data_IF_637451370997
#
_entry.id   IF_637451370997
#
_cell.length_a   1.000
_cell.length_b   1.000
_cell.length_c   1.000
_cell.angle_alpha   90.00
_cell.angle_beta   90.00
_cell.angle_gamma   90.00
#
_symmetry.space_group_name_H-M   'P 1'
#
loop_
_entity.id
_entity.type
_entity.pdbx_description
1 polymer ?
#
# COMPACT_ATOMS: atom_id res chain seq x y z
N UNK A 1 -25.31 -0.75 24.85
CA UNK A 1 -23.79 -0.67 25.88
C UNK A 1 -23.76 0.63 26.55
N UNK A 2 -23.07 0.36 27.89
CA UNK A 2 -22.43 1.24 28.89
C UNK A 2 -21.50 1.80 28.46
N UNK A 3 -21.35 3.67 28.90
CA UNK A 3 -19.94 3.98 28.97
C UNK A 3 -20.15 5.17 30.16
N UNK A 4 -18.71 4.84 30.46
CA UNK A 4 -18.15 5.82 31.60
C UNK A 4 -18.49 7.22 31.39
N UNK A 5 -18.40 7.64 30.70
CA UNK A 5 -18.03 9.18 29.77
C UNK A 5 -17.07 9.87 29.78
N UNK A 6 -16.11 9.21 30.42
CA UNK A 6 -14.70 9.72 30.72
C UNK A 6 -13.44 9.43 29.51
N UNK A 7 -14.41 9.11 28.49
CA UNK A 7 -13.22 9.13 27.15
C UNK A 7 -13.73 10.28 26.55
N UNK A 8 -12.52 11.03 25.84
CA UNK A 8 -12.65 12.16 24.75
C UNK A 8 -13.11 11.90 23.45
N UNK A 9 -13.23 10.75 22.93
CA UNK A 9 -13.18 10.08 21.83
C UNK A 9 -14.17 8.61 21.22
N UNK A 10 -14.77 8.18 20.35
CA UNK A 10 -15.07 6.84 20.44
C UNK A 10 -15.44 6.97 18.75
N UNK A 11 -15.45 5.75 18.35
CA UNK A 11 -15.16 5.17 17.49
C UNK A 11 -16.35 3.44 17.19
N UNK A 12 -17.15 3.61 16.06
CA UNK A 12 -17.95 2.89 15.64
C UNK A 12 -17.81 1.69 14.56
N UNK A 13 -17.42 0.82 14.55
CA UNK A 13 -17.03 0.29 13.07
C UNK A 13 -18.18 -1.06 12.57
N UNK A 14 -19.04 -1.04 11.76
CA UNK A 14 -19.89 -2.07 11.45
C UNK A 14 -20.10 -2.35 10.60
N UNK A 15 -19.75 -3.80 10.32
CA UNK A 15 -19.97 -4.63 8.66
C UNK A 15 -21.67 -5.46 8.13
N UNK A 16 -22.00 -5.28 7.20
CA UNK A 16 -23.41 -5.97 6.62
C UNK A 16 -23.25 -6.32 5.29
N UNK A 17 -23.49 -7.58 5.18
CA UNK A 17 -23.43 -8.15 3.99
C UNK A 17 -25.36 -7.99 3.83
N UNK A 18 -25.47 -8.29 1.99
CA UNK A 18 -26.80 -8.21 1.89
C UNK A 18 -27.28 -6.74 1.81
N UNK A 19 -26.77 -6.06 1.94
CA UNK A 19 -26.98 -4.25 1.97
C UNK A 19 -27.03 -3.53 0.43
N UNK A 20 -27.36 -4.24 -0.55
CA UNK A 20 -27.30 -3.15 -1.81
C UNK A 20 -27.73 -1.88 -2.45
N UNK A 21 -28.98 -1.54 -1.31
CA UNK A 21 -29.58 -0.72 -1.50
C UNK A 21 -29.27 0.52 -0.32
N UNK A 22 -29.64 1.28 -1.06
CA UNK A 22 -29.13 2.77 0.13
C UNK A 22 -30.62 2.49 1.74
N UNK A 23 -31.64 2.04 0.83
CA UNK A 23 -32.34 2.08 2.05
C UNK A 23 -32.56 0.42 2.49
N UNK A 24 -31.55 -0.44 2.75
CA UNK A 24 -31.34 -2.02 2.96
C UNK A 24 -31.55 -2.12 4.80
N UNK A 25 -30.41 -1.08 5.40
CA UNK A 25 -30.41 -0.92 6.40
C UNK A 25 -30.74 0.55 6.91
N UNK A 26 -31.02 0.50 8.36
CA UNK A 26 -31.00 1.85 9.10
C UNK A 26 -29.85 1.93 10.34
N UNK A 27 -28.94 2.40 10.58
CA UNK A 27 -28.35 2.65 12.07
C UNK A 27 -28.55 4.19 12.67
N UNK A 28 -29.15 3.73 14.12
CA UNK A 28 -28.93 4.56 15.00
C UNK A 28 -27.89 4.01 15.70
N UNK A 29 -28.07 5.76 16.65
CA UNK A 29 -26.99 5.85 18.01
C UNK A 29 -27.93 6.81 19.00
N UNK A 30 -28.17 6.02 19.80
CA UNK A 30 -29.15 7.08 21.04
C UNK A 30 -30.32 7.52 19.97
N UNK A 31 -30.99 6.94 19.12
CA UNK A 31 -32.57 7.14 18.55
C UNK A 31 -31.90 8.08 17.14
N UNK A 32 -30.55 8.84 16.99
CA UNK A 32 -29.89 9.69 15.97
C UNK A 32 -29.44 8.94 14.89
N UNK A 33 -29.89 9.05 13.46
CA UNK A 33 -29.24 8.46 12.47
C UNK A 33 -27.73 8.85 12.37
N UNK A 34 -26.95 7.34 12.16
CA UNK A 34 -25.42 7.71 11.61
C UNK A 34 -26.07 7.24 9.85
N UNK A 35 -25.44 8.11 9.16
CA UNK A 35 -25.27 8.06 7.74
C UNK A 35 -24.63 6.91 7.39
N UNK A 36 -24.99 6.35 6.49
CA UNK A 36 -24.29 5.19 6.01
C UNK A 36 -24.37 5.01 4.40
N UNK A 37 -23.54 4.69 3.86
CA UNK A 37 -23.44 4.69 2.08
C UNK A 37 -23.50 3.41 1.66
N UNK A 38 -24.49 2.65 0.65
CA UNK A 38 -24.73 1.59 0.23
C UNK A 38 -23.05 1.77 -1.20
N UNK A 39 -22.84 0.13 -1.36
CA UNK A 39 -21.70 0.06 -1.97
C UNK A 39 -22.31 -0.12 -3.80
N UNK A 40 -24.03 -0.31 -3.09
CA UNK A 40 -24.72 -1.12 -4.66
C UNK A 40 -24.06 -2.72 -4.98
N UNK A 41 -23.31 -3.47 -3.95
CA UNK A 41 -23.57 -4.57 -3.99
C UNK A 41 -23.84 -5.69 -2.66
N UNK A 42 -23.60 -6.81 -2.97
CA UNK A 42 -24.48 -8.13 -2.10
C UNK A 42 -23.25 -8.12 -1.15
N UNK A 43 -21.98 -7.90 -1.32
CA UNK A 43 -20.90 -8.58 -0.79
C UNK A 43 -20.67 -7.67 0.44
N UNK A 44 -20.00 -7.77 1.30
CA UNK A 44 -19.54 -7.06 2.50
C UNK A 44 -19.51 -5.74 2.70
N UNK A 45 -19.71 -4.97 3.36
CA UNK A 45 -19.34 -4.24 3.40
C UNK A 45 -19.29 -3.26 4.65
N UNK A 46 -18.40 -1.99 4.89
CA UNK A 46 -17.58 -1.44 6.24
C UNK A 46 -18.38 -0.07 6.16
N UNK A 47 -18.84 0.00 7.69
CA UNK A 47 -19.09 1.82 7.43
C UNK A 47 -18.38 2.16 9.00
N UNK A 48 -17.51 3.24 9.22
CA UNK A 48 -17.48 3.96 10.32
C UNK A 48 -17.40 4.96 10.63
N UNK A 49 -17.98 5.14 11.96
CA UNK A 49 -18.61 6.60 12.46
C UNK A 49 -17.12 6.91 13.94
N UNK A 50 -16.87 7.96 13.97
CA UNK A 50 -16.97 8.63 14.75
C UNK A 50 -16.39 10.33 15.60
N UNK A 51 -16.52 9.94 16.38
CA UNK A 51 -15.76 11.53 17.28
C UNK A 51 -14.54 11.89 17.51
N UNK A 52 -13.83 12.68 17.40
CA UNK A 52 -12.54 13.18 17.87
C UNK A 52 -12.53 14.25 19.08
N UNK A 53 -13.95 15.03 18.74
CA UNK A 53 -13.85 15.60 19.82
C UNK A 53 -14.81 15.63 21.14
N UNK A 54 -15.68 14.38 21.02
CA UNK A 54 -16.38 14.31 22.33
C UNK A 54 -16.86 13.19 22.26
N UNK A 55 -16.35 12.57 23.37
CA UNK A 55 -16.73 10.66 24.46
C UNK A 55 -18.12 10.97 24.15
N UNK A 56 -18.82 9.66 24.27
CA UNK A 56 -20.20 9.05 24.95
C UNK A 56 -20.63 9.69 26.31
N UNK A 57 -21.93 10.36 26.38
CA UNK A 57 -22.17 10.84 27.76
C UNK A 57 -22.10 9.17 28.72
N UNK A 58 -22.06 9.65 30.00
CA UNK A 58 -21.92 8.83 31.02
C UNK A 58 -22.89 8.08 30.96
N UNK A 59 -23.67 6.58 30.87
CA UNK A 59 -25.01 6.32 31.16
C UNK A 59 -25.23 4.94 30.07
N UNK A 60 -26.40 4.39 29.46
CA UNK A 60 -27.02 3.52 28.51
C UNK A 60 -26.51 4.22 27.39
N UNK A 61 -26.39 3.46 26.23
CA UNK A 61 -26.58 3.72 24.62
C UNK A 61 -27.08 3.21 24.27
N UNK A 62 -27.90 3.17 22.95
CA UNK A 62 -28.53 2.21 22.36
C UNK A 62 -28.25 2.52 20.89
N UNK A 63 -27.47 1.18 20.55
CA UNK A 63 -26.91 1.36 18.87
C UNK A 63 -27.58 0.01 18.09
N UNK A 64 -29.03 0.96 17.49
CA UNK A 64 -29.77 -0.20 16.67
C UNK A 64 -29.64 -0.11 14.99
N UNK A 65 -29.48 -1.30 14.65
CA UNK A 65 -29.36 -1.33 13.67
C UNK A 65 -30.59 -2.04 12.66
N UNK A 66 -31.20 -1.88 12.05
CA UNK A 66 -32.71 -2.12 11.68
C UNK A 66 -32.20 -2.90 9.93
N UNK A 67 -32.53 -3.93 9.92
CA UNK A 67 -32.57 -4.48 8.08
C UNK A 67 -34.03 -4.67 7.55
N UNK A 68 -34.06 -4.12 6.19
CA UNK A 68 -35.06 -3.50 5.73
C UNK A 68 -35.52 -4.72 4.73
N UNK A 69 -36.24 -4.69 3.78
CA UNK A 69 -36.33 -5.37 2.54
C UNK A 69 -36.80 -7.27 2.95
N UNK A 70 -36.59 -8.10 1.54
CA UNK A 70 -36.57 -9.53 1.89
C UNK A 70 -35.50 -9.87 2.48
N UNK A 71 -35.89 -10.94 3.26
CA UNK A 71 -34.56 -11.35 3.71
C UNK A 71 -34.18 -13.22 3.31
N UNK A 72 -35.39 -13.15 2.09
CA UNK A 72 -34.95 -14.38 1.36
C UNK A 72 -34.03 -14.14 -0.27
N UNK A 73 -33.49 -15.23 -0.20
CA UNK A 73 -32.51 -15.14 -1.69
C UNK A 73 -31.68 -16.18 -0.78
N UNK A 74 -30.35 -16.22 -2.10
CA UNK A 74 -29.36 -17.06 -1.68
C UNK A 74 -28.25 -16.32 -0.76
N UNK A 75 -28.07 -14.76 -0.83
CA UNK A 75 -27.55 -13.78 0.22
C UNK A 75 -28.37 -13.56 0.94
N UNK A 76 -27.77 -14.08 2.42
CA UNK A 76 -28.34 -13.59 3.84
C UNK A 76 -28.02 -11.68 3.68
N UNK A 77 -29.12 -11.42 3.62
CA UNK A 77 -29.13 -10.10 4.65
C UNK A 77 -28.82 -10.41 6.23
N UNK A 78 -27.47 -9.70 6.44
CA UNK A 78 -26.84 -9.77 8.18
C UNK A 78 -26.12 -8.49 8.10
N UNK A 79 -26.23 -8.75 9.73
CA UNK A 79 -25.22 -7.97 10.39
C UNK A 79 -24.03 -8.34 11.07
N UNK A 80 -22.73 -8.65 10.00
CA UNK A 80 -21.75 -9.51 10.07
C UNK A 80 -20.69 -9.14 11.50
N UNK A 81 -20.41 -8.04 11.54
CA UNK A 81 -19.66 -7.37 12.67
C UNK A 81 -20.20 -5.61 13.49
N UNK A 82 -19.88 -5.87 14.41
CA UNK A 82 -20.32 -4.57 15.39
C UNK A 82 -19.25 -4.36 16.38
N UNK A 83 -18.43 -3.14 16.75
CA UNK A 83 -17.17 -2.69 17.32
C UNK A 83 -17.64 -1.59 18.00
N UNK A 84 -17.50 -1.07 19.44
CA UNK A 84 -17.65 0.17 19.65
C UNK A 84 -16.36 0.27 20.68
N UNK A 85 -15.60 1.67 20.20
CA UNK A 85 -14.36 2.03 20.89
C UNK A 85 -14.85 3.22 21.59
N UNK A 86 -14.08 3.83 22.74
CA UNK A 86 -13.78 4.79 23.53
C UNK A 86 -12.35 4.43 23.67
N UNK A 87 -11.89 5.95 23.10
CA UNK A 87 -10.85 6.50 23.22
C UNK A 87 -10.26 7.50 24.17
N UNK A 88 -8.84 7.43 24.68
CA UNK A 88 -8.12 8.62 25.23
C UNK A 88 -8.35 9.78 24.24
N UNK A 89 -7.70 11.00 24.60
CA UNK A 89 -7.25 12.08 23.96
C UNK A 89 -6.14 11.43 22.67
N UNK A 90 -5.67 12.48 21.97
CA UNK A 90 -4.44 11.92 21.27
C UNK A 90 -3.21 12.09 21.66
N UNK A 91 -2.82 12.36 23.31
CA UNK A 91 -1.92 12.25 24.03
C UNK A 91 -1.49 10.77 24.09
N UNK A 92 -2.83 10.47 24.77
CA UNK A 92 -2.83 8.62 24.76
C UNK A 92 -3.15 7.77 23.81
N UNK A 93 -3.37 8.41 22.82
CA UNK A 93 -4.10 7.28 21.54
C UNK A 93 -3.97 8.21 20.46
N UNK A 94 -2.63 8.34 19.70
CA UNK A 94 -2.53 8.85 18.40
C UNK A 94 -3.50 8.34 17.44
N UNK A 95 -4.44 9.16 16.95
CA UNK A 95 -5.47 8.86 16.17
C UNK A 95 -5.71 9.77 14.77
N UNK A 96 -4.88 11.17 15.26
CA UNK A 96 -4.74 11.98 13.97
C UNK A 96 -3.50 12.07 13.20
N UNK A 97 -2.43 11.22 13.99
CA UNK A 97 -1.20 10.95 13.29
C UNK A 97 -1.56 9.53 12.83
N UNK A 98 -2.08 9.15 11.96
CA UNK A 98 -2.71 7.68 11.27
C UNK A 98 -0.94 6.73 10.90
N UNK A 99 0.84 7.43 11.14
CA UNK A 99 0.91 6.67 10.65
C UNK A 99 2.64 6.78 11.90
N UNK A 100 1.77 7.30 13.27
CA UNK A 100 2.47 6.75 14.66
C UNK A 100 2.65 5.54 15.16
N UNK A 101 3.71 5.08 15.28
CA UNK A 101 4.39 3.95 16.07
C UNK A 101 3.81 3.69 17.42
N UNK A 102 3.13 3.11 17.78
CA UNK A 102 3.43 2.77 19.27
C UNK A 102 3.03 1.48 20.06
N UNK A 103 2.57 1.50 21.65
CA UNK A 103 1.99 -0.14 21.85
C UNK A 103 0.49 0.28 21.88
N UNK A 104 -0.22 -0.33 21.39
CA UNK A 104 -1.72 0.21 21.12
C UNK A 104 -2.65 -1.11 21.85
N UNK A 105 -2.95 -1.42 23.09
CA UNK A 105 -3.80 -2.56 23.28
C UNK A 105 -5.05 -3.37 22.35
N UNK A 106 -4.52 -4.71 22.79
CA UNK A 106 -4.96 -5.24 21.64
C UNK A 106 -5.44 -7.32 22.38
N UNK A 107 -6.29 -7.75 21.99
CA UNK A 107 -6.64 -8.79 21.96
C UNK A 107 -6.45 -10.03 21.08
N UNK A 108 -5.63 -11.10 22.14
CA UNK A 108 -5.30 -12.23 21.01
C UNK A 108 -7.12 -13.20 20.86
N UNK A 109 -6.66 -14.25 20.20
CA UNK A 109 -7.82 -15.11 19.68
C UNK A 109 -7.78 -15.89 21.36
N UNK A 110 -7.30 -16.28 22.62
CA UNK A 110 -7.46 -16.80 23.44
C UNK A 110 -7.41 -15.64 24.45
N UNK A 111 -8.13 -14.45 24.13
CA UNK A 111 -8.24 -13.65 25.24
C UNK A 111 -7.35 -12.78 26.16
N UNK A 112 -6.07 -13.29 25.67
CA UNK A 112 -5.23 -12.61 25.91
C UNK A 112 -4.69 -10.85 25.42
N UNK A 113 -4.57 -9.73 26.40
CA UNK A 113 -3.94 -8.73 25.94
C UNK A 113 -2.45 -8.67 25.78
N UNK A 114 -2.65 -8.40 24.14
CA UNK A 114 -1.25 -8.03 23.58
C UNK A 114 -1.34 -6.25 22.89
N UNK A 115 -0.30 -6.26 22.38
CA UNK A 115 -0.06 -4.81 21.40
C UNK A 115 -0.03 -4.63 19.92
N UNK A 116 -0.42 -3.90 19.44
CA UNK A 116 -0.52 -3.46 18.23
C UNK A 116 0.79 -2.56 17.88
N UNK A 117 1.53 -2.26 16.87
CA UNK A 117 2.20 -1.15 16.36
C UNK A 117 1.95 -0.03 16.43
N UNK A 118 0.68 0.38 15.46
CA UNK A 118 -0.96 0.78 15.01
C UNK A 118 -2.05 0.67 15.29
N UNK A 119 -2.73 1.79 15.53
CA UNK A 119 -4.30 1.93 15.77
C UNK A 119 -5.19 1.65 14.46
N UNK A 120 -4.84 2.57 13.14
CA UNK A 120 -5.30 2.97 12.47
C UNK A 120 -5.12 2.07 10.55
N UNK A 121 -4.47 2.00 10.77
CA UNK A 121 -3.98 1.31 9.62
C UNK A 121 -3.03 -0.28 10.19
N UNK A 122 -3.30 -0.74 11.17
CA UNK A 122 -3.04 -1.89 11.14
C UNK A 122 -3.95 -3.01 10.41
N UNK A 123 -2.98 -4.30 10.03
CA UNK A 123 -3.87 -5.32 9.30
C UNK A 123 -5.08 -5.58 9.56
N UNK A 124 -5.92 -6.02 9.16
CA UNK A 124 -7.15 -6.52 9.83
C UNK A 124 -8.19 -5.41 11.31
N UNK A 125 -7.60 -3.75 11.49
CA UNK A 125 -8.17 -3.40 12.17
C UNK A 125 -9.03 -2.71 11.07
N UNK A 126 -8.53 -1.87 10.35
CA UNK A 126 -9.27 -0.61 9.26
C UNK A 126 -9.43 -1.72 8.03
N UNK A 127 -10.09 -2.48 7.70
CA UNK A 127 -9.83 -2.68 6.77
C UNK A 127 -10.69 -2.08 5.17
N UNK A 128 -11.24 -1.01 6.05
CA UNK A 128 -11.11 -0.11 4.92
C UNK A 128 -10.11 0.76 3.67
N UNK A 129 -8.70 1.01 5.09
CA UNK A 129 -7.63 1.69 4.83
C UNK A 129 -7.08 0.89 3.24
N UNK A 130 -7.00 1.57 2.46
CA UNK A 130 -6.18 1.34 0.82
C UNK A 130 -4.87 1.13 1.53
N UNK A 131 -4.40 1.45 2.50
CA UNK A 131 -2.76 1.78 2.99
C UNK A 131 -2.58 0.44 3.87
N UNK A 132 -1.86 -0.52 4.03
CA UNK A 132 -0.60 -0.87 5.35
C UNK A 132 -0.05 0.08 6.08
N UNK A 133 -0.36 0.08 7.43
CA UNK A 133 0.57 0.83 8.54
C UNK A 133 1.99 0.08 8.01
N UNK A 134 2.79 1.27 8.63
CA UNK A 134 4.29 1.00 7.96
C UNK A 134 4.89 -0.65 8.70
N UNK A 135 5.01 -0.77 10.23
CA UNK A 135 5.87 -1.83 10.46
C UNK A 135 5.10 -3.02 9.77
N UNK A 136 3.67 -3.56 8.88
CA UNK A 136 2.78 -4.17 8.77
C UNK A 136 3.60 -4.35 7.22
N UNK A 137 3.80 -2.97 6.46
CA UNK A 137 4.30 -2.74 5.43
C UNK A 137 5.99 -3.33 5.22
N UNK A 138 6.44 -3.05 6.20
CA UNK A 138 8.15 -3.35 6.25
C UNK A 138 8.06 -5.27 6.88
N UNK A 139 7.27 -5.74 7.58
CA UNK A 139 7.30 -7.02 7.51
C UNK A 139 6.83 -7.57 6.62
N UNK A 140 5.87 -7.34 5.26
CA UNK A 140 5.29 -7.86 4.24
C UNK A 140 6.95 -7.80 3.17
N UNK A 141 7.45 -6.55 2.97
CA UNK A 141 9.14 -6.85 2.68
C UNK A 141 10.03 -7.88 3.20
N UNK A 142 10.00 -7.78 4.68
CA UNK A 142 11.11 -8.68 4.88
C UNK A 142 10.63 -10.36 4.27
N UNK A 143 9.47 -11.02 4.45
CA UNK A 143 8.68 -12.13 4.47
C UNK A 143 8.82 -12.40 3.20
N UNK A 144 8.16 -11.21 1.90
CA UNK A 144 8.58 -11.65 0.56
C UNK A 144 10.01 -11.81 -0.29
N UNK A 145 10.38 -10.68 0.03
CA UNK A 145 11.85 -10.90 -0.01
C UNK A 145 13.24 -12.11 0.44
N UNK A 146 12.31 -12.39 1.42
CA UNK A 146 12.84 -14.21 1.93
C UNK A 146 12.81 -15.12 0.82
N UNK A 147 11.62 -15.34 0.22
CA UNK A 147 11.24 -15.90 -1.28
C UNK A 147 11.43 -16.06 -2.46
N UNK A 148 11.56 -14.50 -2.38
CA UNK A 148 11.95 -14.23 -3.76
C UNK A 148 13.03 -12.94 -3.97
N UNK A 149 13.82 -12.76 -5.09
CA UNK A 149 15.05 -11.93 -5.20
C UNK A 149 14.39 -10.59 -6.12
N UNK A 150 14.62 -9.58 -6.04
CA UNK A 150 14.63 -8.11 -6.95
C UNK A 150 15.87 -8.30 -8.16
N UNK A 151 16.55 -9.46 -8.20
CA UNK A 151 17.42 -9.76 -9.49
C UNK A 151 16.89 -10.60 -10.35
N UNK A 152 16.87 -10.72 -11.01
CA UNK A 152 15.62 -11.33 -12.30
C UNK A 152 16.60 -12.07 -12.86
N UNK A 153 17.96 -11.44 -13.65
CA UNK A 153 18.57 -11.97 -14.51
C UNK A 153 19.94 -11.38 -14.54
N UNK A 154 20.66 -12.25 -15.23
CA UNK A 154 22.52 -11.25 -15.57
C UNK A 154 22.48 -12.32 -16.87
N UNK A 155 22.07 -10.84 -17.66
CA UNK A 155 22.93 -11.29 -19.10
C UNK A 155 24.07 -10.96 -19.98
N UNK A 156 24.54 -12.17 -20.27
CA UNK A 156 26.50 -11.95 -20.75
C UNK A 156 26.29 -12.03 -22.11
N UNK A 157 26.62 -11.36 -22.60
CA UNK A 157 26.85 -10.84 -24.06
C UNK A 157 28.39 -10.63 -24.26
N UNK A 158 29.21 -11.79 -24.12
CA UNK A 158 30.46 -11.52 -24.93
C UNK A 158 31.14 -10.64 -23.58
N UNK A 159 31.93 -9.63 -23.53
CA UNK A 159 32.29 -8.64 -22.82
C UNK A 159 31.03 -8.07 -21.67
N UNK A 160 29.90 -7.82 -22.19
CA UNK A 160 29.12 -7.03 -22.16
C UNK A 160 28.18 -7.45 -20.92
N UNK A 161 27.90 -7.43 -20.23
CA UNK A 161 27.14 -8.29 -18.74
C UNK A 161 26.27 -7.00 -18.05
N UNK A 162 24.89 -7.11 -18.55
CA UNK A 162 23.69 -6.89 -18.04
C UNK A 162 23.07 -7.34 -16.69
N UNK A 163 23.02 -6.73 -15.78
CA UNK A 163 22.08 -7.19 -14.43
C UNK A 163 20.66 -6.52 -15.02
N UNK A 164 19.82 -8.06 -15.21
CA UNK A 164 18.51 -6.99 -14.71
C UNK A 164 17.79 -7.47 -13.28
N UNK A 165 17.02 -6.39 -13.42
CA UNK A 165 16.39 -5.68 -12.10
C UNK A 165 14.72 -5.73 -11.80
N UNK A 166 14.15 -5.82 -10.78
CA UNK A 166 12.80 -5.57 -11.36
C UNK A 166 12.69 -3.97 -10.98
N UNK A 167 11.78 -3.33 -11.40
CA UNK A 167 11.93 -2.13 -11.41
C UNK A 167 11.65 -1.05 -10.15
N UNK A 168 12.19 -1.35 -9.16
CA UNK A 168 12.20 -0.66 -8.36
C UNK A 168 13.74 0.39 -8.25
N UNK A 169 13.39 1.20 -6.76
CA UNK A 169 14.29 2.63 -6.25
C UNK A 169 14.75 3.06 -8.00
N UNK A 170 15.64 3.66 -8.78
CA UNK A 170 15.67 4.71 -9.65
C UNK A 170 14.97 3.92 -10.84
N UNK A 171 14.34 2.77 -10.87
CA UNK A 171 13.98 2.05 -12.08
C UNK A 171 12.42 1.62 -12.25
N UNK A 172 11.92 2.53 -11.10
CA UNK A 172 10.30 2.84 -10.93
C UNK A 172 9.97 3.36 -12.12
N UNK A 173 9.14 3.90 -12.96
CA UNK A 173 8.10 4.75 -13.34
C UNK A 173 7.89 6.01 -12.24
N UNK A 174 7.29 5.64 -11.36
CA UNK A 174 6.97 6.59 -10.45
C UNK A 174 8.24 6.39 -9.49
N UNK A 175 9.24 7.90 -8.94
CA UNK A 175 10.19 7.78 -8.10
C UNK A 175 10.05 7.69 -6.79
N UNK A 176 10.18 6.95 -6.14
CA UNK A 176 9.76 6.91 -4.61
C UNK A 176 11.53 7.58 -3.86
N UNK A 177 11.16 8.95 -3.02
CA UNK A 177 12.16 9.24 -2.44
C UNK A 177 12.94 8.61 -1.65
N UNK A 178 14.49 8.75 -1.55
CA UNK A 178 15.03 7.53 -0.72
C UNK A 178 15.11 5.99 -0.75
N UNK A 179 14.55 5.35 -1.78
CA UNK A 179 14.76 4.13 -2.40
C UNK A 179 15.56 4.39 -3.56
N UNK A 180 16.32 3.48 -3.20
CA UNK A 180 16.95 3.25 -4.38
C UNK A 180 18.09 1.71 -4.43
N UNK A 181 18.66 1.40 -5.79
CA UNK A 181 19.84 -0.25 -5.48
C UNK A 181 21.21 0.32 -5.42
N UNK A 182 21.70 -0.05 -4.72
CA UNK A 182 23.13 -0.15 -4.87
C UNK A 182 24.07 -1.64 -5.60
N UNK A 183 24.72 -1.78 -6.61
CA UNK A 183 25.41 -2.53 -7.11
C UNK A 183 26.78 -2.50 -6.71
N UNK A 184 27.53 -3.38 -6.55
CA UNK A 184 28.50 -3.78 -6.42
C UNK A 184 29.23 -4.98 -7.41
N UNK A 185 30.80 -5.14 -8.09
CA UNK A 185 30.60 -5.96 -8.76
C UNK A 185 32.33 -6.49 -8.23
N UNK A 186 32.13 -7.66 -8.24
CA UNK A 186 33.26 -8.10 -7.79
C UNK A 186 34.14 -9.47 -8.91
N UNK A 187 35.34 -9.46 -8.92
CA UNK A 187 36.27 -10.57 -9.99
C UNK A 187 36.97 -11.00 -9.17
N UNK A 188 36.94 -12.06 -9.07
CA UNK A 188 37.78 -13.26 -8.18
C UNK A 188 37.81 -12.71 -6.21
N UNK A 189 36.32 -12.26 -5.78
CA UNK A 189 36.51 -11.35 -4.52
C UNK A 189 36.90 -10.56 -4.39
N UNK A 190 37.54 -9.47 -5.54
CA UNK A 190 37.85 -8.18 -5.19
C UNK A 190 37.06 -7.07 -5.88
N UNK A 191 36.47 -6.05 -5.57
CA UNK A 191 35.79 -5.30 -5.68
C UNK A 191 36.16 -4.68 -6.65
N UNK A 192 35.28 -4.28 -7.99
CA UNK A 192 35.75 -3.72 -9.32
C UNK A 192 34.72 -2.07 -9.03
N UNK A 193 35.43 -1.23 -8.32
CA UNK A 193 34.92 0.18 -8.00
C UNK A 193 34.63 0.47 -8.60
N UNK A 194 35.48 0.81 -9.80
CA UNK A 194 34.87 1.36 -11.28
C UNK A 194 33.20 1.17 -11.99
N UNK A 195 32.62 -0.04 -11.15
CA UNK A 195 31.55 -0.61 -11.78
C UNK A 195 30.32 -0.16 -10.80
N UNK A 196 30.62 0.13 -9.76
CA UNK A 196 29.63 0.40 -8.47
C UNK A 196 28.36 1.28 -9.39
N UNK A 197 27.74 1.08 -8.62
CA UNK A 197 25.94 1.24 -9.24
C UNK A 197 26.18 1.67 -10.37
N UNK A 198 26.48 0.54 -11.41
CA UNK A 198 26.31 0.16 -12.80
C UNK A 198 25.41 -0.73 -13.03
N UNK A 199 24.36 -0.75 -13.86
CA UNK A 199 23.62 -1.89 -14.10
C UNK A 199 23.98 -3.04 -15.31
N UNK A 200 25.12 -2.17 -16.12
CA UNK A 200 25.64 -2.79 -17.81
C UNK A 200 27.49 -2.46 -17.63
N UNK A 201 28.00 -3.25 -17.39
CA UNK A 201 29.37 -3.67 -17.73
C UNK A 201 30.36 -3.89 -18.56
N UNK A 202 31.11 -3.66 -18.92
CA UNK A 202 32.55 -4.27 -20.06
C UNK A 202 33.62 -5.02 -19.30
N UNK A 203 33.28 -6.23 -18.83
CA UNK A 203 34.25 -6.69 -17.82
C UNK A 203 35.77 -6.94 -18.48
N UNK A 204 35.65 -6.55 -19.75
CA UNK A 204 37.27 -6.70 -20.64
C UNK A 204 38.01 -5.30 -20.21
N UNK A 205 37.72 -3.96 -19.33
CA UNK A 205 37.63 -3.24 -19.12
C UNK A 205 38.56 -3.63 -17.47
N UNK A 206 38.50 -4.79 -17.25
CA UNK A 206 39.14 -5.40 -15.84
C UNK A 206 40.67 -5.94 -16.66
N UNK A 207 41.90 -5.80 -16.50
CA UNK A 207 42.93 -6.10 -16.91
C UNK A 207 42.99 -7.58 -16.01
N UNK A 208 43.78 -9.04 -17.36
CA UNK A 208 43.76 -10.19 -16.47
C UNK A 208 42.47 -10.18 -15.19
N UNK A 209 41.23 -9.93 -15.49
CA UNK A 209 39.93 -10.35 -14.81
C UNK A 209 40.40 -12.12 -15.17
N UNK A 210 39.30 -12.56 -13.92
CA UNK A 210 38.88 -14.25 -13.70
C UNK A 210 37.52 -14.41 -14.99
N UNK A 211 37.57 -15.55 -15.04
CA UNK A 211 36.02 -15.69 -15.52
C UNK A 211 35.17 -15.74 -14.77
N UNK A 212 35.35 -15.98 -13.01
CA UNK A 212 34.45 -15.77 -12.20
C UNK A 212 34.15 -14.40 -11.60
N UNK A 213 32.63 -14.08 -11.75
CA UNK A 213 32.24 -12.80 -11.24
C UNK A 213 31.27 -12.98 -10.11
N UNK A 214 31.26 -11.87 -9.42
CA UNK A 214 29.56 -11.98 -8.53
C UNK A 214 29.71 -10.76 -8.33
N UNK A 215 27.90 -10.12 -8.70
CA UNK A 215 27.72 -8.81 -8.28
C UNK A 215 26.40 -9.38 -7.18
N UNK A 216 26.64 -8.26 -5.63
CA UNK A 216 25.97 -7.84 -4.96
C UNK A 216 25.03 -6.40 -5.36
N UNK A 217 23.64 -6.85 -4.81
CA UNK A 217 23.09 -5.57 -5.37
C UNK A 217 21.73 -5.90 -3.75
N UNK A 218 21.91 -4.05 -3.16
CA UNK A 218 21.25 -4.10 -2.04
C UNK A 218 20.02 -2.98 -2.96
N UNK A 219 18.86 -3.38 -1.65
CA UNK A 219 17.81 -2.60 -2.30
C UNK A 219 17.82 -2.17 -1.12
N UNK A 220 17.63 -0.50 -0.79
CA UNK A 220 17.05 0.69 0.01
C UNK A 220 15.52 1.30 -0.26
N UNK A 221 14.99 1.04 0.91
CA UNK A 221 13.76 2.02 0.99
C UNK A 221 13.25 2.55 2.28
N UNK A 222 12.67 3.24 2.30
CA UNK A 222 11.93 4.31 3.20
C UNK A 222 11.09 3.27 3.83
N UNK A 223 10.77 2.18 3.12
CA UNK A 223 9.30 0.99 3.75
C UNK A 223 10.11 0.17 4.55
N UNK A 224 11.44 0.55 4.30
CA UNK A 224 12.53 -0.99 5.32
C UNK A 224 13.19 -0.24 6.76
N UNK A 225 12.81 0.01 7.68
CA UNK A 225 14.00 0.36 8.75
C UNK A 225 15.08 -0.32 9.43
N UNK A 226 14.73 -1.61 8.83
CA UNK A 226 15.82 -2.65 9.57
C UNK A 226 15.77 -3.71 9.32
N UNK A 227 16.59 -4.20 8.46
CA UNK A 227 16.87 -5.30 7.43
C UNK A 227 17.69 -6.77 8.24
N UNK A 228 17.18 -7.04 9.59
CA UNK A 228 17.80 -8.02 10.43
C UNK A 228 18.54 -9.04 9.29
N UNK A 229 17.26 -9.82 8.67
CA UNK A 229 17.61 -10.96 7.88
C UNK A 229 18.31 -10.72 6.45
N UNK A 230 19.14 -9.63 6.58
CA UNK A 230 19.88 -9.52 5.38
C UNK A 230 18.93 -9.74 4.30
N UNK A 231 17.71 -9.72 3.96
CA UNK A 231 16.88 -10.18 2.92
C UNK A 231 16.61 -8.88 1.73
N UNK A 232 17.09 -7.93 2.11
CA UNK A 232 17.19 -6.54 1.02
C UNK A 232 18.76 -6.33 0.46
N UNK A 233 19.75 -7.27 0.51
CA UNK A 233 20.38 -7.65 -0.44
C UNK A 233 20.82 -9.24 -0.81
N UNK A 234 21.21 -9.32 -1.94
CA UNK A 234 21.57 -10.20 -2.94
C UNK A 234 22.80 -10.36 -3.43
N UNK A 235 23.29 -11.84 -3.58
CA UNK A 235 24.91 -12.02 -4.25
C UNK A 235 24.41 -12.88 -5.27
N UNK A 236 25.21 -12.63 -6.22
CA UNK A 236 25.13 -13.52 -7.63
C UNK A 236 26.34 -14.20 -8.14
N UNK A 237 26.50 -15.48 -8.39
CA UNK A 237 28.03 -15.67 -9.17
C UNK A 237 27.13 -15.83 -10.43
N UNK A 238 28.57 -15.29 -11.44
CA UNK A 238 28.06 -15.57 -13.27
C UNK A 238 29.41 -15.78 -13.93
N UNK A 239 29.21 -16.19 -15.02
CA UNK A 239 30.95 -16.96 -15.17
C UNK A 239 31.02 -16.10 -16.36
N UNK A 240 32.25 -15.60 -17.24
CA UNK A 240 32.22 -14.88 -18.46
C UNK A 240 32.85 -15.77 -19.61
N UNK A 241 33.00 -16.03 -20.29
CA UNK A 241 33.57 -16.52 -21.05
C UNK A 241 35.04 -15.93 -22.10
N UNK A 242 35.94 -16.23 -21.30
CA UNK A 242 37.29 -15.21 -21.64
C UNK A 242 38.21 -15.46 -22.58
N UNK A 243 37.41 -15.50 -23.96
CA UNK A 243 38.26 -15.26 -24.75
C UNK A 243 37.78 -13.41 -25.78
N UNK A 244 38.60 -12.23 -24.73
CA UNK A 244 38.55 -11.02 -24.95
C UNK A 244 40.18 -10.70 -24.70
N UNK A 245 40.50 -10.51 -26.43
CA UNK A 245 42.09 -10.39 -27.00
C UNK A 245 41.61 -8.54 -25.92
N UNK A 246 42.45 -7.92 -25.22
CA UNK A 246 42.25 -6.34 -25.62
C UNK A 246 42.74 -5.69 -26.44
N UNK A 247 41.99 -5.00 -27.11
CA UNK A 247 42.09 -3.94 -27.95
C UNK A 247 43.86 -3.71 -27.59
N UNK A 248 44.70 -3.32 -28.32
CA UNK A 248 46.22 -2.58 -28.15
C UNK A 248 45.80 -1.36 -27.55
N UNK A 249 46.09 -0.42 -26.40
CA UNK A 249 46.23 0.75 -26.75
C UNK A 249 46.88 1.38 -27.35
N UNK A 250 46.00 2.45 -28.65
CA UNK A 250 46.50 3.19 -29.58
C UNK A 250 47.45 4.43 -28.87
N UNK A 251 48.77 4.45 -28.99
CA UNK A 251 48.92 5.88 -29.13
C UNK A 251 48.81 7.05 -29.60
N UNK A 252 48.19 7.80 -29.31
CA UNK A 252 47.81 9.00 -30.59
C UNK A 252 49.61 9.37 -30.95
N UNK A 253 49.84 9.56 -32.21
CA UNK A 253 50.40 10.74 -32.52
C UNK A 253 49.94 11.65 -33.25
N UNK A 254 50.57 13.10 -33.17
CA UNK A 254 49.29 14.11 -33.20
C UNK A 254 49.65 14.26 -34.91
N UNK A 255 48.55 14.28 -35.88
CA UNK A 255 48.44 14.78 -37.18
C UNK A 255 47.85 16.15 -37.44
N UNK A 256 48.70 17.22 -38.70
CA UNK A 256 48.39 18.52 -38.16
C UNK A 256 46.99 18.82 -38.60
N UNK A 257 46.32 20.43 -38.13
CA UNK A 257 45.43 20.96 -38.48
C UNK A 257 45.37 21.16 -39.91
N UNK A 258 44.22 20.96 -40.69
CA UNK A 258 43.92 21.91 -42.04
C UNK A 258 42.59 22.52 -41.44
N UNK A 259 42.07 23.26 -42.37
CA UNK A 259 41.29 24.88 -41.65
C UNK A 259 40.00 24.54 -42.20
N UNK A 260 38.94 25.15 -41.51
CA UNK A 260 37.40 25.26 -41.39
C UNK A 260 36.65 25.09 -43.19
N UNK A 261 35.99 24.30 -43.96
CA UNK A 261 35.20 25.13 -44.21
C UNK A 261 33.32 25.11 -44.13
N UNK A 262 32.74 26.58 -43.42
CA UNK A 262 31.42 26.81 -43.19
C UNK A 262 30.70 26.40 -44.67
N UNK A 263 29.24 25.69 -43.40
CA UNK A 263 28.13 25.53 -44.38
C UNK A 263 26.75 25.12 -43.66
N UNK A 264 26.19 26.57 -43.08
CA UNK A 264 25.24 26.23 -42.80
C UNK A 264 23.98 25.74 -43.16
N UNK A 265 22.92 24.88 -42.62
CA UNK A 265 21.39 25.35 -43.03
C UNK A 265 20.36 25.69 -41.76
N UNK A 266 19.90 26.94 -41.77
CA UNK A 266 18.67 27.10 -41.71
C UNK A 266 17.48 26.71 -40.52
N UNK A 267 17.34 26.86 -39.85
CA UNK A 267 15.57 26.36 -38.59
C UNK A 267 14.82 26.40 -39.33
N UNK A 268 13.66 25.81 -39.09
CA UNK A 268 12.02 25.62 -39.69
C UNK A 268 11.40 25.31 -38.52
N UNK A 269 10.29 25.74 -37.90
CA UNK A 269 9.41 26.22 -36.94
C UNK A 269 8.20 25.49 -37.55
N UNK A 270 7.76 24.28 -36.85
CA UNK A 270 6.31 23.75 -36.99
C UNK A 270 5.77 23.06 -35.72
N UNK A 271 5.28 23.77 -34.93
CA UNK A 271 4.48 23.11 -33.55
C UNK A 271 2.97 22.42 -34.42
N UNK A 272 2.41 22.01 -34.08
CA UNK A 272 1.02 21.69 -33.82
C UNK A 272 0.35 22.04 -32.81
N UNK A 273 -0.79 22.72 -32.73
CA UNK A 273 -1.79 22.82 -31.65
C UNK A 273 -2.97 21.89 -31.75
N UNK A 274 -4.07 21.66 -30.77
CA UNK A 274 -4.54 20.42 -30.77
C UNK A 274 -6.22 20.38 -30.77
N UNK A 275 -6.81 19.46 -31.55
CA UNK A 275 -8.16 19.60 -32.25
C UNK A 275 -9.11 19.17 -30.98
N UNK A 276 -9.91 19.82 -30.65
CA UNK A 276 -11.46 20.21 -30.38
C UNK A 276 -12.52 18.72 -31.11
N UNK A 277 -12.59 18.05 -29.82
CA UNK A 277 -14.04 17.33 -30.78
C UNK A 277 -15.23 17.51 -30.02
N UNK A 278 -16.93 17.60 -30.65
CA UNK A 278 -17.89 18.46 -30.02
C UNK A 278 -18.18 17.68 -29.01
N UNK A 279 -18.98 17.75 -28.01
CA UNK A 279 -20.18 17.29 -27.21
C UNK A 279 -21.54 17.12 -27.99
N UNK A 280 -21.87 16.15 -28.27
CA UNK A 280 -23.25 16.20 -28.25
C UNK A 280 -23.98 15.21 -27.15
N UNK A 281 -25.31 15.95 -27.03
CA UNK A 281 -26.36 15.82 -25.78
C UNK A 281 -27.31 14.98 -26.73
N UNK A 282 -28.12 13.87 -26.06
CA UNK A 282 -29.26 13.74 -26.70
C UNK A 282 -30.16 12.91 -24.91
N UNK A 283 -31.53 12.72 -25.45
CA UNK A 283 -32.19 13.81 -23.64
C UNK A 283 -32.89 12.63 -23.14
N UNK A 284 -33.01 12.95 -21.74
CA UNK A 284 -33.92 12.14 -20.63
C UNK A 284 -35.18 11.34 -21.11
N UNK A 285 -35.58 10.36 -20.78
CA UNK A 285 -36.41 9.90 -20.67
C UNK A 285 -37.49 10.31 -19.26
N UNK A 286 -39.16 10.44 -19.27
CA UNK A 286 -39.86 10.92 -18.54
C UNK A 286 -40.18 9.60 -17.55
N UNK A 287 -40.90 9.99 -16.30
CA UNK A 287 -41.51 9.19 -15.24
C UNK A 287 -42.78 8.53 -15.97
N UNK A 288 -43.30 6.97 -15.11
CA UNK A 288 -44.50 6.69 -14.91
C UNK A 288 -44.14 6.18 -13.42
N UNK A 289 -45.53 6.66 -12.99
CA UNK A 289 -46.04 6.28 -11.88
C UNK A 289 -45.87 5.10 -11.53
N UNK A 290 -45.68 4.26 -10.81
CA UNK A 290 -46.27 2.97 -9.96
C UNK A 290 -46.47 3.15 -8.92
N UNK A 291 -48.02 2.23 -8.71
CA UNK A 291 -49.05 2.35 -7.13
C UNK A 291 -48.20 1.83 -5.71
N UNK A 292 -48.63 2.69 -4.95
CA UNK A 292 -48.11 2.23 -3.58
C UNK A 292 -48.65 1.03 -2.95
N UNK A 293 -48.31 0.09 -2.81
CA UNK A 293 -48.69 -1.33 -1.47
C UNK A 293 -47.76 -1.20 -0.49
N UNK A 294 -48.77 -1.36 0.28
CA UNK A 294 -48.16 -1.28 1.83
C UNK A 294 -47.33 -1.96 2.05
N UNK A 295 -46.29 -1.56 2.85
CA UNK A 295 -44.89 -2.34 3.33
C UNK A 295 -45.28 -2.93 4.68
N UNK A 296 -44.80 -4.85 4.77
CA UNK A 296 -45.04 -5.30 5.90
C UNK A 296 -44.61 -5.01 7.08
N UNK A 297 -44.92 -5.84 8.26
CA UNK A 297 -44.52 -5.46 9.80
C UNK A 297 -42.77 -6.22 9.41
N UNK A 298 -41.81 -5.42 10.20
CA UNK A 298 -40.50 -5.93 10.43
C UNK A 298 -40.83 -6.81 11.27
N UNK A 299 -40.00 -7.67 11.04
CA UNK A 299 -39.69 -8.79 12.16
C UNK A 299 -39.57 -8.04 13.62
N UNK A 300 -39.16 -8.90 14.62
CA UNK A 300 -38.92 -8.22 15.82
C UNK A 300 -37.76 -8.15 15.96
N UNK A 301 -37.15 -6.88 16.63
CA UNK A 301 -35.51 -6.71 16.77
C UNK A 301 -34.77 -7.45 17.68
N UNK A 302 -33.99 -8.21 16.91
CA UNK A 302 -32.83 -8.91 17.92
C UNK A 302 -32.00 -8.04 18.59
N UNK A 303 -32.37 -8.15 19.89
CA UNK A 303 -31.44 -7.51 21.09
C UNK A 303 -29.94 -8.02 20.83
N UNK A 304 -28.94 -7.75 20.72
CA UNK A 304 -27.48 -8.30 21.12
C UNK A 304 -26.77 -7.39 22.12
N UNK A 305 -26.77 -7.87 23.61
CA UNK A 305 -26.04 -7.32 24.46
C UNK A 305 -24.49 -7.12 24.39
N UNK A 306 -24.19 -6.05 23.61
CA UNK A 306 -22.74 -5.72 23.98
C UNK A 306 -21.70 -5.87 25.43
N UNK A 307 -20.95 -6.81 26.08
CA UNK A 307 -20.78 -6.70 27.05
C UNK A 307 -19.32 -6.15 26.96
N UNK A 308 -19.19 -4.51 27.72
CA UNK A 308 -17.94 -3.46 27.39
C UNK A 308 -16.78 -4.94 28.47
N UNK A 309 -16.09 -4.60 27.22
CA UNK A 309 -14.33 -4.95 27.98
C UNK A 309 -13.64 -4.06 28.31
N UNK A 310 -13.77 -3.39 29.69
CA UNK A 310 -12.91 -2.36 29.87
C UNK A 310 -11.38 -2.77 30.10
N UNK A 311 -10.66 -2.54 29.52
CA UNK A 311 -8.97 -2.40 29.70
C UNK A 311 -8.38 -0.92 30.46
N UNK A 312 -8.70 -1.17 32.02
CA UNK A 312 -7.54 -0.06 32.49
C UNK A 312 -6.18 0.15 31.95
N UNK A 313 -5.72 0.78 31.81
CA UNK A 313 -4.02 0.93 31.62
C UNK A 313 -3.69 0.56 33.20
N UNK A 314 -3.20 -0.37 33.41
CA UNK A 314 -2.37 -0.23 34.21
C UNK A 314 -0.90 0.47 33.87
N UNK A 315 -0.27 1.09 34.42
CA UNK A 315 1.16 1.88 34.27
C UNK A 315 2.07 0.85 34.78
#
# INVERSE_FOLDING_TARGET
FTSTGIFQRWGIYLSVTGADTQDSIAITLDGKPLEWKTRGTKDRSFSEYRSASGGFSAGDHVLEVTGYGSFAGPIAKQLCSVEVYEYGNEDEFKMDDPEYIGAYPTWDGSSHKTFRPDNEKCLMRNMTSPQFCNVCQENMWQQFLSRVTFVDDIVVNGKDVALKLIPLGQLRPVEIPNERYSTQWFNNGQEVTTFKDKFTVDVSAVAGASKDWTVKVTLFTPMVRKDSKKVMSVERNFTVDATFTPAPTSTTTPVPTTTAATVTPTTTTKAPSPTTVPVTTTPSPTTTAATTTAKPPSPAPTTATLTPTTSKPQC
#
